data_IF_460291501400
#
_entry.id   IF_460291501400
#
_cell.length_a   1.000
_cell.length_b   1.000
_cell.length_c   1.000
_cell.angle_alpha   90.00
_cell.angle_beta   90.00
_cell.angle_gamma   90.00
#
_symmetry.space_group_name_H-M   'P 1'
#
loop_
_entity.id
_entity.type
_entity.pdbx_description
1 polymer ?
#
# COMPACT_ATOMS: atom_id res chain seq x y z
N UNK A 1 5.17 11.76 -73.88
CA UNK A 1 3.98 13.09 -73.53
C UNK A 1 2.25 12.22 -73.06
N UNK A 2 2.52 11.77 -71.82
CA UNK A 2 1.49 10.85 -71.45
C UNK A 2 1.38 10.70 -70.13
N UNK A 3 1.33 12.10 -69.25
CA UNK A 3 1.48 12.17 -67.71
C UNK A 3 -0.19 13.07 -67.44
N UNK A 4 -0.79 13.74 -68.71
CA UNK A 4 -1.92 14.77 -68.44
C UNK A 4 -3.78 14.05 -68.44
N UNK A 5 -3.34 12.27 -69.16
CA UNK A 5 -4.77 12.06 -68.72
C UNK A 5 -5.01 11.35 -67.63
N UNK A 6 -3.79 10.77 -67.16
CA UNK A 6 -3.65 9.69 -65.41
C UNK A 6 -4.63 10.28 -64.48
N UNK A 7 -4.02 11.79 -64.14
CA UNK A 7 -4.39 12.40 -63.39
C UNK A 7 -6.00 12.75 -62.95
N UNK A 8 -6.91 12.76 -64.53
CA UNK A 8 -8.31 12.64 -64.81
C UNK A 8 -8.93 11.23 -64.40
N UNK A 9 -8.32 10.83 -65.07
CA UNK A 9 -8.88 9.08 -64.85
C UNK A 9 -8.86 8.72 -62.85
N UNK A 10 -7.90 8.75 -62.61
CA UNK A 10 -7.41 8.11 -60.95
C UNK A 10 -7.66 9.82 -60.09
N UNK A 11 -9.09 10.48 -60.55
CA UNK A 11 -8.70 11.51 -59.42
C UNK A 11 -9.83 11.28 -58.16
N UNK A 12 -10.29 10.68 -58.64
CA UNK A 12 -11.12 9.86 -57.07
C UNK A 12 -10.14 9.21 -56.18
N UNK A 13 -9.32 8.05 -57.01
CA UNK A 13 -7.94 7.58 -56.19
C UNK A 13 -7.05 8.35 -55.83
N UNK A 14 -7.00 9.50 -56.35
CA UNK A 14 -5.76 10.44 -55.44
C UNK A 14 -6.45 11.55 -54.84
N UNK A 15 -7.55 11.72 -54.72
CA UNK A 15 -8.83 12.56 -53.82
C UNK A 15 -8.55 11.47 -52.28
N UNK A 16 -8.68 10.29 -52.71
CA UNK A 16 -8.38 9.08 -51.67
C UNK A 16 -7.25 8.72 -51.13
N UNK A 17 -6.19 8.46 -51.65
CA UNK A 17 -4.57 8.70 -51.20
C UNK A 17 -3.97 10.45 -50.72
N UNK A 18 -5.02 11.06 -50.72
CA UNK A 18 -4.79 12.46 -50.34
C UNK A 18 -5.53 12.61 -48.56
N UNK A 19 -6.37 11.88 -48.65
CA UNK A 19 -7.50 11.85 -47.31
C UNK A 19 -6.35 11.36 -46.33
N UNK A 20 -5.98 9.83 -46.84
CA UNK A 20 -5.03 9.62 -46.50
C UNK A 20 -4.03 9.60 -45.76
N UNK A 21 -3.06 9.96 -46.74
CA UNK A 21 -1.78 10.62 -46.20
C UNK A 21 -2.14 11.88 -45.25
N UNK A 22 -3.43 12.37 -45.11
CA UNK A 22 -3.53 13.80 -44.28
C UNK A 22 -4.09 13.19 -42.92
N UNK A 23 -4.92 11.94 -43.07
CA UNK A 23 -5.22 11.34 -41.51
C UNK A 23 -4.03 10.53 -41.35
N UNK A 24 -2.66 9.94 -41.40
CA UNK A 24 -1.82 9.65 -41.20
C UNK A 24 -1.04 10.80 -40.58
N UNK A 25 -0.79 11.32 -41.05
CA UNK A 25 -0.02 13.25 -41.04
C UNK A 25 -0.62 13.55 -39.57
N UNK A 26 -2.06 13.83 -39.74
CA UNK A 26 -2.62 14.07 -38.67
C UNK A 26 -2.80 13.27 -37.14
N UNK A 27 -2.52 12.09 -37.62
CA UNK A 27 -2.57 10.57 -36.31
C UNK A 27 -0.87 10.81 -35.70
N UNK A 28 0.45 11.07 -36.59
CA UNK A 28 1.26 11.35 -36.42
C UNK A 28 1.98 12.65 -35.54
N UNK A 29 1.31 13.34 -35.92
CA UNK A 29 1.13 14.59 -34.86
C UNK A 29 0.43 14.66 -34.09
N UNK A 30 -0.17 14.36 -33.53
CA UNK A 30 -1.31 14.12 -32.42
C UNK A 30 -1.26 12.94 -31.79
N UNK A 31 -0.58 11.58 -31.90
CA UNK A 31 0.17 10.35 -31.30
C UNK A 31 1.63 10.77 -30.91
N UNK A 32 1.91 11.82 -30.88
CA UNK A 32 3.49 12.78 -29.75
C UNK A 32 2.83 12.37 -28.57
N UNK A 33 3.78 11.47 -27.84
CA UNK A 33 3.93 10.92 -26.24
C UNK A 33 2.79 11.92 -25.55
N UNK A 34 1.91 11.59 -24.62
CA UNK A 34 0.80 12.33 -24.21
C UNK A 34 1.98 13.27 -23.04
N UNK A 35 1.45 14.08 -22.63
CA UNK A 35 2.61 14.60 -21.75
C UNK A 35 2.44 13.79 -20.53
N UNK A 36 3.54 13.34 -20.07
CA UNK A 36 3.54 12.92 -18.63
C UNK A 36 3.08 13.71 -17.74
N UNK A 37 2.07 14.54 -17.66
CA UNK A 37 1.33 14.43 -16.48
C UNK A 37 1.63 13.74 -15.09
N UNK A 38 2.66 13.69 -14.51
CA UNK A 38 2.64 13.30 -13.58
C UNK A 38 1.74 13.61 -12.49
N UNK A 39 1.29 12.78 -11.80
CA UNK A 39 0.42 12.64 -10.61
C UNK A 39 0.96 13.26 -9.71
N UNK A 40 1.92 13.15 -9.56
CA UNK A 40 2.77 13.79 -8.31
C UNK A 40 3.35 15.02 -8.89
N UNK A 41 2.28 16.34 -8.77
CA UNK A 41 3.00 17.90 -8.31
C UNK A 41 3.33 17.61 -6.89
N UNK A 42 4.35 17.60 -6.35
CA UNK A 42 4.81 18.41 -5.46
C UNK A 42 4.48 19.69 -5.52
N UNK A 43 3.52 20.27 -4.73
CA UNK A 43 2.92 21.37 -4.58
C UNK A 43 3.84 21.71 -3.20
N UNK A 44 5.26 22.62 -4.11
CA UNK A 44 6.22 23.02 -3.10
C UNK A 44 5.39 24.05 -1.54
N UNK A 45 5.06 23.26 -0.75
CA UNK A 45 4.72 23.55 0.22
C UNK A 45 5.50 24.11 0.87
N UNK A 46 5.41 25.59 0.73
CA UNK A 46 6.18 26.92 1.46
C UNK A 46 6.30 26.78 2.98
N UNK A 47 6.09 25.77 3.56
CA UNK A 47 6.04 24.88 4.71
C UNK A 47 6.74 23.63 4.90
N UNK A 48 7.41 23.07 3.62
CA UNK A 48 8.29 21.81 3.99
C UNK A 48 9.41 22.12 4.51
N UNK A 49 9.17 21.68 5.83
CA UNK A 49 10.05 21.42 6.99
C UNK A 49 11.33 20.42 6.89
N UNK A 50 12.71 20.78 7.01
CA UNK A 50 14.00 19.77 7.09
C UNK A 50 13.49 18.30 7.16
N UNK A 51 12.66 18.26 7.61
CA UNK A 51 12.30 16.74 7.92
C UNK A 51 11.40 16.16 7.26
N UNK A 52 10.75 16.96 6.51
CA UNK A 52 9.69 15.99 4.96
C UNK A 52 11.00 15.75 3.98
N UNK A 53 11.33 16.51 3.96
CA UNK A 53 12.96 16.27 2.61
C UNK A 53 13.39 15.00 3.37
N UNK A 54 14.03 14.96 4.30
CA UNK A 54 14.50 13.83 4.76
C UNK A 54 13.92 12.61 5.06
N UNK A 55 12.13 12.52 5.44
CA UNK A 55 11.87 11.28 4.90
C UNK A 55 11.40 10.84 3.85
N UNK A 56 11.34 12.22 3.04
CA UNK A 56 11.12 11.42 1.15
C UNK A 56 12.58 10.64 1.01
N UNK A 57 13.66 11.01 1.21
CA UNK A 57 14.66 10.74 1.06
C UNK A 57 15.27 9.41 1.84
N UNK A 58 14.40 9.33 2.38
CA UNK A 58 15.01 7.89 3.12
C UNK A 58 14.03 7.03 2.77
N UNK A 59 12.67 7.36 2.06
CA UNK A 59 11.45 6.52 1.60
C UNK A 59 12.03 5.50 0.23
N UNK A 60 12.79 6.65 -0.35
CA UNK A 60 13.18 6.73 -2.16
C UNK A 60 14.57 5.73 -1.41
N UNK A 61 15.13 5.67 -0.68
CA UNK A 61 16.29 5.16 -0.12
C UNK A 61 16.02 3.44 0.15
N UNK A 62 14.41 3.31 0.91
CA UNK A 62 14.25 2.41 1.26
C UNK A 62 13.66 1.12 -0.02
N UNK A 63 13.32 1.98 -0.58
CA UNK A 63 12.47 1.46 -2.18
C UNK A 63 13.68 0.71 -3.08
N UNK A 64 14.75 1.42 -2.95
CA UNK A 64 15.72 1.16 -4.03
C UNK A 64 16.50 -0.63 -3.14
N UNK A 65 15.91 -0.97 -1.82
CA UNK A 65 16.81 -1.81 -1.13
C UNK A 65 15.72 -2.92 -1.41
N UNK A 66 16.07 -3.79 -2.52
CA UNK A 66 15.31 -5.35 -2.78
C UNK A 66 16.99 -5.95 -1.66
N UNK A 67 15.95 -6.70 -1.18
CA UNK A 67 16.21 -8.13 -0.17
C UNK A 67 16.35 -8.82 -0.83
N UNK A 68 17.41 -9.65 -1.67
CA UNK A 68 17.64 -10.97 -2.51
C UNK A 68 17.94 -11.58 -1.42
N UNK A 69 17.34 -12.69 -0.91
CA UNK A 69 17.36 -14.47 -0.44
C UNK A 69 18.55 -15.06 -0.72
N UNK A 70 19.94 -13.98 -1.57
CA UNK A 70 21.18 -14.86 -1.74
C UNK A 70 21.59 -14.74 -0.78
N UNK A 71 21.41 -14.23 0.16
CA UNK A 71 22.19 -14.83 1.62
C UNK A 71 21.94 -15.92 2.24
N UNK A 72 20.49 -16.18 1.95
CA UNK A 72 20.27 -17.69 2.67
C UNK A 72 20.98 -19.05 1.63
N UNK A 73 21.45 -18.80 0.43
CA UNK A 73 22.51 -19.61 0.08
C UNK A 73 24.07 -19.51 -0.24
N UNK A 74 24.27 -18.75 1.19
CA UNK A 74 26.12 -18.77 1.14
C UNK A 74 26.30 -19.83 1.89
N UNK A 75 27.52 -20.46 2.03
CA UNK A 75 27.89 -21.52 2.69
C UNK A 75 28.45 -21.13 4.60
N UNK A 76 28.67 -20.09 4.27
CA UNK A 76 28.75 -18.97 5.36
C UNK A 76 27.38 -19.30 6.58
N UNK A 77 26.21 -18.39 5.80
CA UNK A 77 25.14 -18.74 5.88
C UNK A 77 24.50 -20.10 6.29
N UNK A 78 24.25 -21.15 5.60
CA UNK A 78 24.41 -22.65 6.03
C UNK A 78 24.92 -23.27 6.89
N UNK A 79 26.21 -22.75 7.36
CA UNK A 79 26.81 -23.02 8.81
C UNK A 79 26.36 -22.55 9.91
N UNK A 80 25.87 -21.61 10.05
CA UNK A 80 25.16 -20.89 11.17
C UNK A 80 24.22 -22.03 12.07
N UNK A 81 24.87 -22.41 13.09
CA UNK A 81 24.44 -23.55 14.35
C UNK A 81 23.09 -22.39 15.14
N UNK A 82 22.13 -22.74 15.07
CA UNK A 82 20.75 -22.61 16.13
C UNK A 82 21.82 -22.33 17.11
N UNK A 83 21.74 -21.00 18.08
CA UNK A 83 21.78 -21.42 19.65
C UNK A 83 20.90 -21.24 20.76
N UNK A 84 19.83 -20.98 19.90
CA UNK A 84 18.61 -21.33 20.71
C UNK A 84 18.43 -22.34 21.56
N UNK A 85 18.11 -22.05 22.75
CA UNK A 85 17.88 -22.51 24.06
C UNK A 85 16.72 -23.05 24.15
N UNK A 86 16.27 -24.06 24.51
CA UNK A 86 14.62 -25.12 24.92
C UNK A 86 14.38 -24.43 26.10
N UNK A 87 13.37 -23.79 25.67
CA UNK A 87 12.31 -22.76 26.91
C UNK A 87 11.73 -23.60 27.20
N UNK A 88 11.65 -24.20 28.87
CA UNK A 88 11.11 -25.34 29.56
C UNK A 88 9.59 -24.40 29.67
N UNK A 89 8.84 -24.83 29.49
CA UNK A 89 7.12 -23.90 29.63
C UNK A 89 7.33 -24.06 31.23
N UNK A 90 7.03 -22.72 31.93
CA UNK A 90 6.99 -22.86 33.12
C UNK A 90 5.36 -23.03 33.66
N UNK A 91 5.50 -23.62 34.80
CA UNK A 91 3.50 -23.75 35.35
C UNK A 91 3.17 -22.57 35.50
N UNK A 92 1.66 -22.82 35.53
CA UNK A 92 0.97 -21.78 35.56
C UNK A 92 1.33 -21.05 37.03
N UNK A 93 1.35 -19.29 37.05
CA UNK A 93 1.71 -18.48 38.37
C UNK A 93 0.46 -18.49 39.17
N UNK A 94 0.63 -18.43 40.52
CA UNK A 94 -0.33 -17.78 41.56
C UNK A 94 -1.54 -17.24 40.61
N UNK A 95 -2.85 -17.05 40.95
CA UNK A 95 -3.82 -15.76 40.60
C UNK A 95 -3.45 -14.66 41.31
N UNK A 96 -3.96 -14.12 40.25
CA UNK A 96 -3.88 -12.36 40.54
C UNK A 96 -4.43 -12.06 41.59
N UNK A 97 -3.67 -11.88 42.91
CA UNK A 97 -4.44 -11.23 44.12
C UNK A 97 -5.09 -9.75 44.31
N UNK A 98 -5.07 -9.44 43.12
CA UNK A 98 -6.08 -8.38 43.01
C UNK A 98 -6.88 -8.12 41.78
N UNK A 99 -7.19 -9.64 41.10
CA UNK A 99 -8.18 -9.58 40.66
C UNK A 99 -9.52 -9.52 41.26
N UNK A 100 -10.14 -8.45 40.01
CA UNK A 100 -11.29 -7.94 40.52
C UNK A 100 -12.45 -8.90 41.05
N UNK A 101 -12.97 -9.49 42.38
CA UNK A 101 -14.25 -9.80 42.38
C UNK A 101 -15.03 -9.88 41.53
N UNK A 102 -15.39 -10.83 41.10
CA UNK A 102 -16.60 -11.26 40.50
C UNK A 102 -17.88 -10.28 41.66
N UNK A 103 -18.82 -9.43 40.98
CA UNK A 103 -19.42 -8.79 41.70
C UNK A 103 -20.63 -9.87 42.28
N UNK A 104 -20.80 -9.86 43.03
CA UNK A 104 -21.76 -11.17 43.67
C UNK A 104 -22.43 -10.52 43.23
N UNK A 105 -23.69 -11.19 42.70
CA UNK A 105 -24.94 -10.55 42.73
C UNK A 105 -25.85 -10.86 44.19
N UNK A 106 -26.47 -9.47 44.25
CA UNK A 106 -26.75 -9.02 45.51
C UNK A 106 -27.53 -9.58 46.41
N UNK A 107 -26.73 -10.23 47.39
CA UNK A 107 -27.45 -11.01 48.23
C UNK A 107 -28.78 -10.69 48.51
N UNK A 108 -29.44 -12.26 48.45
CA UNK A 108 -30.65 -12.04 49.01
C UNK A 108 -30.86 -12.01 50.72
N UNK A 109 -31.49 -11.02 51.13
CA UNK A 109 -31.55 -10.17 52.19
C UNK A 109 -31.65 -10.98 53.19
N UNK A 110 -30.33 -11.47 54.02
CA UNK A 110 -31.09 -12.34 55.25
C UNK A 110 -30.98 -11.23 56.68
N UNK A 111 -30.53 -9.98 56.19
CA UNK A 111 -30.55 -8.92 57.57
C UNK A 111 -31.78 -8.44 57.24
N UNK A 112 -32.68 -8.57 56.18
CA UNK A 112 -34.20 -7.91 56.09
C UNK A 112 -35.38 -9.03 57.47
N UNK A 113 -34.58 -9.92 57.70
CA UNK A 113 -35.62 -10.67 58.58
C UNK A 113 -35.38 -10.28 60.03
N UNK A 114 -34.12 -9.61 60.76
CA UNK A 114 -33.22 -9.41 61.95
C UNK A 114 -34.29 -8.26 62.21
N UNK A 115 -35.29 -7.19 61.05
CA UNK A 115 -35.39 -5.69 62.09
C UNK A 115 -37.05 -5.95 62.05
N UNK A 116 -37.96 -7.00 61.58
CA UNK A 116 -39.10 -6.72 61.62
C UNK A 116 -39.84 -7.19 63.05
N UNK A 117 -40.43 -5.77 63.30
CA UNK A 117 -41.32 -5.79 64.75
C UNK A 117 -42.10 -6.59 64.90
N UNK A 118 -42.06 -7.40 66.04
CA UNK A 118 -42.73 -7.93 66.62
C UNK A 118 -44.12 -7.28 67.16
N UNK A 119 -45.22 -7.65 66.27
CA UNK A 119 -46.64 -7.14 66.95
C UNK A 119 -47.00 -7.55 68.08
N UNK A 120 -47.19 -6.92 69.17
CA UNK A 120 -48.38 -7.35 70.77
C UNK A 120 -49.20 -8.53 69.55
#
# INVERSE_FOLDING_TARGET
MTRMNFLSHHKTVLLLALGVAVGIGAWWGLSGSAPSNSLITTQGSSGATIADKSLVDTLLQLRSVSLGGSIFSDPAFMTLKDLGTQIVPEPVGRPNPFAPVPASAPGASEDAKLFAPRRP
#
